data_IF_448046474616
#
_entry.id   IF_448046474616
#
_cell.length_a   1.000
_cell.length_b   1.000
_cell.length_c   1.000
_cell.angle_alpha   90.00
_cell.angle_beta   90.00
_cell.angle_gamma   90.00
#
_symmetry.space_group_name_H-M   'P 1'
#
loop_
_entity.id
_entity.type
_entity.pdbx_description
1 polymer ?
#
# COMPACT_ATOMS: atom_id res chain seq x y z
N UNK A 1 5.20 -12.45 0.37
CA UNK A 1 5.17 -11.31 -0.79
C UNK A 1 4.54 -12.26 -2.23
N UNK A 2 5.58 -13.40 -2.38
CA UNK A 2 5.07 -13.89 -3.91
C UNK A 2 3.56 -14.69 -3.85
N UNK A 3 3.46 -15.40 -2.76
CA UNK A 3 1.78 -16.52 -2.51
C UNK A 3 0.90 -15.23 -2.62
N UNK A 4 0.98 -14.07 -2.00
CA UNK A 4 0.07 -13.04 -1.97
C UNK A 4 -0.33 -12.12 -3.47
N UNK A 5 0.53 -12.24 -3.97
CA UNK A 5 0.51 -11.72 -5.37
C UNK A 5 0.19 -13.00 -6.43
N UNK A 6 0.43 -14.34 -6.22
CA UNK A 6 -0.17 -15.30 -6.64
C UNK A 6 -1.42 -15.33 -6.47
N UNK A 7 -2.19 -14.72 -5.77
CA UNK A 7 -3.26 -15.30 -4.89
C UNK A 7 -4.57 -14.24 -5.55
N UNK A 8 -3.96 -13.17 -5.34
CA UNK A 8 -5.09 -11.94 -6.26
C UNK A 8 -4.41 -11.80 -7.66
N UNK A 9 -3.49 -12.56 -8.47
CA UNK A 9 -3.55 -12.30 -10.03
C UNK A 9 -2.86 -11.57 -10.24
N UNK A 10 -1.46 -10.97 -9.53
CA UNK A 10 -1.14 -9.60 -10.26
C UNK A 10 0.32 -10.39 -10.52
N UNK A 11 0.60 -10.01 -11.93
CA UNK A 11 1.67 -10.60 -12.53
C UNK A 11 2.84 -9.79 -12.71
N UNK A 12 2.58 -8.48 -12.88
CA UNK A 12 3.83 -7.23 -12.77
C UNK A 12 3.97 -6.70 -11.47
N UNK A 13 5.08 -6.54 -10.50
CA UNK A 13 5.08 -5.94 -9.41
C UNK A 13 6.90 -6.40 -8.94
N UNK A 14 6.98 -5.32 -8.23
CA UNK A 14 8.67 -5.31 -7.44
C UNK A 14 8.35 -5.28 -5.97
N UNK A 15 9.32 -6.39 -5.70
CA UNK A 15 9.67 -6.07 -3.92
C UNK A 15 11.00 -5.82 -3.87
N UNK A 16 10.64 -4.38 -2.83
CA UNK A 16 11.86 -3.71 -2.62
C UNK A 16 12.79 -3.99 -1.78
N UNK A 17 14.00 -4.15 -1.54
CA UNK A 17 14.36 -4.41 -0.56
C UNK A 17 15.46 -3.60 0.29
N UNK A 18 16.26 -3.77 1.06
CA UNK A 18 17.50 -2.92 1.79
C UNK A 18 16.72 -1.70 2.31
N UNK A 19 15.94 -1.74 2.78
CA UNK A 19 15.17 -0.30 3.11
C UNK A 19 15.27 -0.40 4.57
N UNK A 20 16.88 -0.61 5.30
CA UNK A 20 17.26 -0.60 6.68
C UNK A 20 17.93 0.92 7.02
N UNK A 21 18.24 1.34 8.32
CA UNK A 21 18.71 2.23 8.63
C UNK A 21 17.83 3.94 9.14
N UNK A 22 18.46 4.51 9.31
CA UNK A 22 18.21 6.09 9.21
C UNK A 22 16.92 6.39 8.35
N UNK A 23 15.92 7.57 9.32
CA UNK A 23 14.56 7.45 8.37
C UNK A 23 15.06 8.32 7.17
N UNK A 24 16.24 9.17 7.03
CA UNK A 24 16.25 9.87 6.12
C UNK A 24 16.77 8.90 5.00
N UNK A 25 17.94 8.24 4.43
CA UNK A 25 18.67 7.07 4.20
C UNK A 25 17.01 6.45 3.53
N UNK A 26 16.07 5.68 4.12
CA UNK A 26 14.98 5.59 3.93
C UNK A 26 14.45 6.17 2.41
N UNK A 27 13.92 7.60 3.27
CA UNK A 27 13.20 8.22 2.33
C UNK A 27 14.03 8.43 0.85
N UNK A 28 15.55 8.57 1.37
CA UNK A 28 16.20 9.15 -0.33
C UNK A 28 15.99 7.80 -1.29
N UNK A 29 15.65 6.67 -0.18
CA UNK A 29 15.91 5.21 -1.71
C UNK A 29 14.62 5.20 -1.79
N UNK A 30 13.96 5.55 -0.84
CA UNK A 30 12.00 5.57 -1.09
C UNK A 30 11.63 6.49 -2.78
N UNK A 31 11.99 7.68 -2.19
CA UNK A 31 12.25 8.39 -3.72
C UNK A 31 13.00 8.01 -4.95
N UNK A 32 14.45 7.50 -4.83
CA UNK A 32 14.84 6.87 -6.05
C UNK A 32 13.98 6.04 -6.34
N UNK A 33 13.58 5.08 -5.96
CA UNK A 33 12.61 3.74 -6.49
C UNK A 33 11.70 4.10 -6.99
N UNK A 34 10.59 4.80 -6.71
CA UNK A 34 9.44 5.47 -6.59
C UNK A 34 9.45 6.09 -8.21
N UNK A 35 10.45 7.27 -8.35
CA UNK A 35 10.83 7.58 -9.69
C UNK A 35 11.23 6.98 -10.43
N UNK A 36 12.61 6.10 -10.39
CA UNK A 36 12.21 5.40 -11.34
C UNK A 36 11.21 4.64 -11.73
N UNK A 37 10.20 4.21 -10.95
CA UNK A 37 8.71 3.08 -11.31
C UNK A 37 8.01 4.03 -12.31
N UNK A 38 7.80 5.36 -11.68
CA UNK A 38 7.01 6.65 -12.46
C UNK A 38 7.64 6.76 -13.66
N UNK A 39 8.77 7.03 -13.79
CA UNK A 39 9.30 7.37 -14.86
C UNK A 39 9.56 5.90 -16.28
N UNK A 40 9.06 5.25 -15.82
CA UNK A 40 8.91 3.79 -16.72
C UNK A 40 7.85 3.62 -17.70
N UNK A 41 6.54 4.20 -16.89
CA UNK A 41 4.73 4.20 -17.67
C UNK A 41 4.24 5.35 -17.11
N UNK A 42 3.44 5.53 -17.97
CA UNK A 42 2.40 6.07 -17.70
C UNK A 42 0.77 5.64 -16.86
N UNK A 43 1.16 5.96 -15.48
CA UNK A 43 0.38 5.97 -14.78
C UNK A 43 -0.68 6.28 -14.88
N UNK A 44 -2.12 5.91 -15.00
CA UNK A 44 -3.47 6.26 -14.93
C UNK A 44 -3.93 6.65 -13.47
N UNK A 45 -3.86 5.64 -12.41
CA UNK A 45 -4.14 5.78 -10.51
C UNK A 45 -2.64 5.47 -10.16
N UNK A 46 -2.38 5.89 -9.30
CA UNK A 46 -1.53 5.72 -8.43
C UNK A 46 -2.44 5.69 -6.78
N UNK A 47 -2.10 4.13 -6.09
CA UNK A 47 -2.74 4.00 -4.45
C UNK A 47 -2.01 3.71 -3.89
N UNK A 48 -1.88 4.71 -2.90
CA UNK A 48 -0.83 4.22 -1.50
C UNK A 48 -2.09 4.53 -0.46
N UNK A 49 -0.66 4.44 0.88
CA UNK A 49 -1.15 4.61 2.00
C UNK A 49 -2.03 5.84 2.45
N UNK A 50 -2.98 6.11 3.09
CA UNK A 50 -3.66 7.59 3.71
C UNK A 50 -2.31 8.06 4.25
N UNK A 51 -2.51 9.34 4.68
CA UNK A 51 -1.78 10.50 5.34
C UNK A 51 -1.39 9.62 7.13
N UNK A 52 -2.71 9.03 7.78
CA UNK A 52 -1.90 8.93 8.80
C UNK A 52 -1.36 7.31 8.97
N UNK A 53 -1.03 6.51 7.69
CA UNK A 53 -0.60 5.39 7.50
C UNK A 53 -1.56 4.17 7.80
N UNK A 54 -2.71 4.34 7.87
CA UNK A 54 -4.04 3.29 8.16
C UNK A 54 -3.77 3.23 9.69
N UNK A 55 -2.87 3.01 10.95
CA UNK A 55 -2.62 2.95 11.48
C UNK A 55 -1.25 3.14 12.28
N UNK A 56 -0.86 4.46 11.71
CA UNK A 56 0.30 5.33 12.49
C UNK A 56 1.56 4.53 11.71
N UNK A 57 1.50 3.62 10.78
CA UNK A 57 3.13 2.85 10.58
C UNK A 57 3.76 4.02 10.05
N UNK A 58 5.19 3.94 10.49
CA UNK A 58 6.12 4.96 9.87
C UNK A 58 6.23 5.00 8.41
N UNK A 59 6.34 4.49 7.69
CA UNK A 59 6.51 3.27 6.53
C UNK A 59 5.42 4.22 5.73
N UNK A 60 4.12 3.01 6.00
CA UNK A 60 3.51 3.72 5.28
C UNK A 60 3.21 5.20 4.90
N UNK A 61 3.18 6.30 6.09
CA UNK A 61 3.39 7.28 6.09
C UNK A 61 4.29 8.25 4.76
N UNK A 62 5.52 7.38 5.36
CA UNK A 62 6.54 8.18 4.26
C UNK A 62 6.22 7.74 2.42
N UNK A 63 5.48 6.32 2.56
CA UNK A 63 4.96 5.91 1.30
C UNK A 63 3.73 7.19 0.67
N UNK A 64 3.11 7.61 1.49
CA UNK A 64 2.45 8.83 1.10
C UNK A 64 3.15 9.80 0.99
N UNK A 65 3.41 10.50 1.83
CA UNK A 65 4.14 11.63 1.79
C UNK A 65 4.91 11.92 0.84
N UNK A 66 5.90 10.76 0.27
CA UNK A 66 6.64 11.17 -0.82
C UNK A 66 5.75 11.33 -2.13
N UNK A 67 5.06 10.19 -2.36
CA UNK A 67 4.06 9.89 -3.59
C UNK A 67 3.07 11.07 -3.77
N UNK A 68 2.39 11.95 -2.77
CA UNK A 68 1.66 13.56 -2.46
C UNK A 68 2.32 14.36 -2.98
N UNK A 69 3.70 14.65 -3.04
CA UNK A 69 4.74 15.27 -3.34
C UNK A 69 5.04 15.23 -4.86
N UNK A 70 5.04 13.94 -5.23
CA UNK A 70 5.55 13.29 -6.66
C UNK A 70 4.55 13.38 -7.42
N UNK A 71 2.79 13.08 -7.49
CA UNK A 71 2.38 12.77 -8.36
C UNK A 71 0.95 13.26 -7.46
N UNK A 72 0.38 14.32 -7.18
CA UNK A 72 -0.49 14.52 -6.29
C UNK A 72 -1.71 14.47 -6.91
N UNK A 73 -1.86 14.37 -8.25
CA UNK A 73 -3.24 14.58 -9.27
C UNK A 73 -3.73 12.93 -9.54
N UNK A 74 -2.56 12.02 -9.32
CA UNK A 74 -2.70 10.99 -9.62
C UNK A 74 -3.22 9.96 -8.47
N UNK A 75 -3.40 10.27 -7.03
CA UNK A 75 -3.20 9.80 -5.97
C UNK A 75 -4.37 9.32 -5.67
N UNK A 76 -4.62 8.17 -5.11
CA UNK A 76 -5.44 7.60 -4.46
C UNK A 76 -5.33 7.27 -3.32
N UNK A 77 -5.98 7.35 -2.44
CA UNK A 77 -5.46 6.97 -0.83
C UNK A 77 -6.23 5.48 -0.33
N UNK A 78 -5.99 5.04 0.50
CA UNK A 78 -6.83 4.00 1.60
C UNK A 78 -7.74 4.58 2.40
N UNK A 79 -8.70 4.82 2.62
CA UNK A 79 -9.80 4.87 3.74
C UNK A 79 -10.39 3.78 3.89
N UNK A 80 -11.37 4.48 5.25
CA UNK A 80 -12.82 3.47 5.81
C UNK A 80 -13.57 3.56 4.62
N UNK A 81 -14.35 2.97 3.73
CA UNK A 81 -15.40 3.11 3.44
C UNK A 81 -16.75 1.96 3.85
N UNK A 82 -18.00 2.08 3.54
CA UNK A 82 -18.91 1.00 4.12
C UNK A 82 -18.13 -0.50 4.46
N UNK A 83 -18.99 -1.54 5.11
CA UNK A 83 -18.34 -2.65 4.97
C UNK A 83 -18.46 -3.65 3.53
N UNK A 84 -17.66 -4.06 3.30
CA UNK A 84 -17.55 -4.83 2.01
C UNK A 84 -18.46 -5.99 2.58
N UNK A 85 -19.19 -6.39 1.03
CA UNK A 85 -19.97 -7.55 0.71
C UNK A 85 -19.29 -8.46 1.26
N UNK A 86 -20.50 -9.47 1.87
CA UNK A 86 -19.72 -11.00 1.75
C UNK A 86 -18.61 -11.79 1.16
N UNK A 87 -18.95 -11.90 0.06
CA UNK A 87 -17.93 -12.27 -0.93
C UNK A 87 -17.02 -11.44 -0.87
N UNK A 88 -16.68 -10.51 -1.27
CA UNK A 88 -15.32 -9.75 -0.87
C UNK A 88 -14.63 -9.83 0.35
N UNK A 89 -15.07 -9.78 1.77
CA UNK A 89 -15.10 -10.50 2.98
C UNK A 89 -14.44 -12.05 2.71
N UNK A 90 -14.71 -12.47 2.50
CA UNK A 90 -14.89 -14.11 2.41
C UNK A 90 -13.39 -14.58 1.58
N UNK A 91 -13.15 -13.81 0.22
CA UNK A 91 -11.58 -13.97 -0.58
C UNK A 91 -10.50 -13.13 0.01
N UNK A 92 -10.92 -11.77 0.66
CA UNK A 92 -10.05 -10.88 1.62
C UNK A 92 -9.62 -11.42 2.56
N UNK A 93 -10.07 -12.59 3.24
CA UNK A 93 -9.91 -13.31 4.53
C UNK A 93 -9.11 -14.79 3.83
N UNK A 94 -9.18 -14.84 2.58
CA UNK A 94 -8.38 -16.08 2.28
C UNK A 94 -6.84 -15.66 2.02
N UNK A 95 -6.45 -14.51 1.39
CA UNK A 95 -5.76 -13.82 1.37
C UNK A 95 -4.81 -12.92 2.47
N UNK A 96 -5.82 -12.38 3.27
CA UNK A 96 -5.12 -12.46 4.73
C UNK A 96 -4.31 -13.56 5.22
N UNK A 97 -4.77 -15.15 4.99
CA UNK A 97 -4.08 -15.98 5.70
C UNK A 97 -2.75 -16.29 5.08
N UNK A 98 -2.51 -16.11 3.76
CA UNK A 98 -1.34 -16.17 3.20
C UNK A 98 -0.43 -15.17 3.94
N UNK A 99 -0.43 -14.22 4.59
CA UNK A 99 0.51 -13.24 5.00
C UNK A 99 0.79 -13.64 6.61
N UNK A 100 1.32 -14.99 6.46
CA UNK A 100 1.69 -15.62 7.86
C UNK A 100 2.38 -14.59 8.89
N UNK A 101 3.46 -13.99 8.64
CA UNK A 101 4.16 -12.91 9.23
C UNK A 101 3.31 -12.04 9.83
N UNK A 102 1.99 -11.39 9.52
CA UNK A 102 1.58 -10.45 9.84
C UNK A 102 0.23 -10.36 10.60
N UNK A 103 -0.01 -11.75 11.02
CA UNK A 103 -1.43 -12.25 11.80
C UNK A 103 -1.79 -11.76 12.77
N UNK A 104 -0.70 -10.48 13.80
CA UNK A 104 -0.96 -10.32 14.83
C UNK A 104 -1.46 -8.90 14.12
N UNK A 105 -0.73 -8.26 13.56
CA UNK A 105 -1.26 -6.90 12.61
C UNK A 105 -2.66 -7.02 11.98
N UNK A 106 -3.38 -7.75 11.68
CA UNK A 106 -4.64 -8.15 11.54
C UNK A 106 -5.70 -7.32 12.36
N UNK A 107 -5.25 -7.39 13.84
CA UNK A 107 -6.45 -6.82 14.89
C UNK A 107 -6.32 -5.21 15.01
N UNK A 108 -5.18 -4.59 14.55
CA UNK A 108 -5.21 -3.43 14.79
C UNK A 108 -5.73 -2.84 13.61
N UNK A 109 -6.27 -3.14 12.84
CA UNK A 109 -7.33 -2.40 12.03
C UNK A 109 -8.53 -3.24 11.39
N UNK A 110 -9.71 -2.23 11.10
CA UNK A 110 -11.01 -2.77 10.66
C UNK A 110 -10.66 -3.14 8.64
N UNK A 111 -10.04 -4.34 8.76
CA UNK A 111 -10.29 -4.77 7.47
C UNK A 111 -11.01 -4.93 6.44
N UNK A 112 -12.69 -5.07 7.33
CA UNK A 112 -13.66 -5.35 6.53
C UNK A 112 -14.49 -4.17 5.62
N UNK A 113 -13.50 -3.23 6.14
CA UNK A 113 -14.31 -1.83 5.94
C UNK A 113 -13.13 -1.11 5.45
N UNK A 114 -13.52 -1.07 3.41
CA UNK A 114 -12.50 -0.03 2.90
C UNK A 114 -12.75 0.55 1.90
N UNK A 115 -12.48 1.57 1.05
CA UNK A 115 -12.46 2.62 -0.09
C UNK A 115 -11.12 2.76 -0.19
N UNK A 116 -10.78 3.06 -1.29
CA UNK A 116 -9.64 3.98 -2.46
C UNK A 116 -10.18 5.71 -2.22
N UNK A 117 -9.81 6.42 -2.50
CA UNK A 117 -10.49 7.70 -2.34
C UNK A 117 -8.94 8.48 -3.30
N UNK A 118 -9.98 9.54 -4.23
CA UNK A 118 -8.71 10.36 -4.86
C UNK A 118 -8.19 11.68 -3.44
N UNK A 119 -6.82 11.72 -3.23
CA UNK A 119 -5.99 12.35 -2.73
C UNK A 119 -6.28 14.31 -3.51
N UNK A 120 -6.72 15.07 -2.39
CA UNK A 120 -7.07 16.20 -2.71
C UNK A 120 -5.92 17.14 -1.91
#
# INVERSE_FOLDING_TARGET
FLDSMRFIGIHEYEHWTGFKGAEDYYREKLIYELLRVLRERKYTKIVTHNTDGEYGHPRHRACHDVLSHLRPEKLWVFGRGERLDDDMIKRKSELLKVYKSQVEVLDWFNWEHEVIIKFQ
#
